data_IF_765120834380
#
_entry.id   IF_765120834380
#
_cell.length_a   1.000
_cell.length_b   1.000
_cell.length_c   1.000
_cell.angle_alpha   90.00
_cell.angle_beta   90.00
_cell.angle_gamma   90.00
#
_symmetry.space_group_name_H-M   'P 1'
#
loop_
_entity.id
_entity.type
_entity.pdbx_description
1 polymer ?
#
# COMPACT_ATOMS: atom_id res chain seq x y z
N UNK A 1 16.68 8.72 0.44
CA UNK A 1 16.00 8.14 -0.97
C UNK A 1 14.13 8.19 -0.58
N UNK A 2 13.40 8.35 -1.83
CA UNK A 2 12.02 7.73 -1.25
C UNK A 2 11.96 6.39 -1.64
N UNK A 3 10.80 5.71 -1.02
CA UNK A 3 10.68 4.04 -0.31
C UNK A 3 9.01 4.41 -0.58
N UNK A 4 8.55 3.95 -1.46
CA UNK A 4 7.01 3.38 -1.57
C UNK A 4 6.97 1.89 -1.04
N UNK A 5 5.91 1.61 -0.37
CA UNK A 5 6.42 0.15 0.46
C UNK A 5 4.59 -0.14 -0.17
N UNK A 6 4.50 -1.39 -0.78
CA UNK A 6 3.20 -1.85 -1.18
C UNK A 6 2.86 -3.59 -1.31
N UNK A 7 1.48 -4.07 -1.22
CA UNK A 7 1.71 -5.57 -0.67
C UNK A 7 -0.32 -5.64 -1.56
N UNK A 8 -0.22 -6.88 -1.77
CA UNK A 8 -1.14 -7.99 -1.95
C UNK A 8 -2.59 -8.36 -0.75
N UNK A 9 -1.33 -8.64 0.12
CA UNK A 9 -2.38 -8.82 1.51
C UNK A 9 -3.46 -7.73 1.97
N UNK A 10 -2.94 -6.61 1.78
CA UNK A 10 -3.98 -5.05 2.29
C UNK A 10 -2.95 -4.48 3.39
N UNK A 11 -3.08 -3.19 3.55
CA UNK A 11 -2.74 -2.60 4.33
C UNK A 11 -2.50 -2.92 6.07
N UNK A 12 -3.54 -4.12 6.56
CA UNK A 12 -3.63 -4.02 7.56
C UNK A 12 -2.63 -5.53 7.96
N UNK A 13 -2.34 -5.61 6.92
CA UNK A 13 -1.00 -7.22 7.24
C UNK A 13 0.03 -6.70 8.14
N UNK A 14 0.21 -7.57 8.71
CA UNK A 14 1.67 -7.98 9.50
C UNK A 14 2.93 -7.64 9.13
N UNK A 15 2.94 -8.43 7.55
CA UNK A 15 4.14 -8.17 6.48
C UNK A 15 4.78 -6.92 5.93
N UNK A 16 3.85 -5.97 5.93
CA UNK A 16 4.03 -4.21 5.08
C UNK A 16 4.60 -3.67 6.28
N UNK A 17 4.01 -3.96 7.76
CA UNK A 17 4.43 -2.74 8.63
C UNK A 17 6.27 -3.64 8.56
N UNK A 18 6.25 -4.80 8.74
CA UNK A 18 7.82 -5.82 9.29
C UNK A 18 8.55 -4.97 7.93
N UNK A 19 8.00 -4.97 6.67
CA UNK A 19 9.16 -4.51 5.60
C UNK A 19 9.50 -2.61 5.45
N UNK A 20 8.18 -2.05 5.81
CA UNK A 20 8.41 -0.69 5.96
C UNK A 20 9.01 -0.34 7.44
N UNK A 21 9.36 -1.32 8.36
CA UNK A 21 10.52 -1.46 9.09
C UNK A 21 12.07 -1.29 8.84
N UNK A 22 12.03 -1.89 8.01
CA UNK A 22 13.64 -2.49 7.88
C UNK A 22 13.82 -1.56 6.36
N UNK A 23 12.41 -1.14 5.67
CA UNK A 23 13.10 -0.34 4.78
C UNK A 23 13.33 1.58 5.23
N UNK A 24 12.82 1.44 6.41
CA UNK A 24 12.82 3.00 6.76
C UNK A 24 14.76 3.13 7.46
N UNK A 25 15.41 2.17 7.61
CA UNK A 25 16.57 2.58 7.62
C UNK A 25 17.46 2.92 6.07
N UNK A 26 16.96 2.62 5.12
CA UNK A 26 17.60 3.42 3.80
C UNK A 26 16.78 4.71 2.93
N UNK A 27 15.56 5.08 3.66
CA UNK A 27 15.41 6.19 3.52
C UNK A 27 13.66 6.72 4.07
N UNK A 28 12.63 7.15 3.63
CA UNK A 28 11.60 7.77 3.54
C UNK A 28 10.89 6.73 3.24
N UNK A 29 9.99 6.60 4.14
CA UNK A 29 9.01 5.01 3.49
C UNK A 29 7.51 5.81 3.34
N UNK A 30 6.59 5.43 2.56
CA UNK A 30 5.43 5.52 2.49
C UNK A 30 4.67 4.07 2.27
N UNK A 31 3.47 4.11 2.91
CA UNK A 31 2.83 3.01 2.77
C UNK A 31 1.75 3.27 1.73
N UNK A 32 0.95 2.33 0.80
CA UNK A 32 0.05 2.42 0.01
C UNK A 32 -0.16 1.10 -0.45
N UNK A 33 -1.60 0.78 -0.09
CA UNK A 33 -2.21 -0.67 0.11
C UNK A 33 -3.89 -0.59 0.25
N UNK A 34 -3.82 -2.08 -0.74
CA UNK A 34 -5.54 -2.09 -0.77
C UNK A 34 -6.27 -2.25 0.58
N UNK A 35 -7.15 -2.08 0.72
CA UNK A 35 -7.89 -1.90 2.06
C UNK A 35 -8.51 -3.21 2.38
N UNK A 36 -8.38 -4.63 1.45
CA UNK A 36 -8.83 -5.90 1.83
C UNK A 36 -7.80 -6.82 1.29
N UNK A 37 -7.60 -7.84 1.32
CA UNK A 37 -6.49 -9.17 0.60
C UNK A 37 -6.81 -9.20 -0.83
N UNK A 38 -5.83 -9.10 -1.91
CA UNK A 38 -6.38 -9.11 -3.53
C UNK A 38 -5.02 -9.99 -3.69
N UNK A 39 -5.08 -10.84 -3.19
CA UNK A 39 -4.05 -11.95 -3.69
C UNK A 39 -4.61 -12.74 -4.40
N UNK A 40 -3.94 -12.65 -6.08
CA UNK A 40 -3.89 -13.21 -7.61
C UNK A 40 -4.89 -12.02 -8.66
N UNK A 41 -4.64 -10.88 -8.15
CA UNK A 41 -5.41 -9.73 -8.55
C UNK A 41 -4.11 -9.46 -10.27
N UNK A 42 -2.59 -10.30 -9.75
CA UNK A 42 -2.26 -9.77 -11.06
C UNK A 42 -1.72 -8.33 -11.19
N UNK A 43 -2.08 -8.28 -12.55
CA UNK A 43 -1.62 -6.77 -13.28
C UNK A 43 -3.02 -5.98 -13.36
N UNK A 44 -3.90 -6.36 -12.61
CA UNK A 44 -5.51 -5.98 -12.72
C UNK A 44 -4.88 -4.20 -12.88
N UNK A 45 -6.22 -3.28 -12.64
CA UNK A 45 -6.63 -2.12 -12.37
C UNK A 45 -7.61 -1.64 -12.55
N UNK A 46 -8.10 -0.60 -11.27
CA UNK A 46 -9.44 0.00 -11.41
C UNK A 46 -10.25 0.42 -12.29
N UNK A 47 -11.06 0.25 -13.21
CA UNK A 47 -11.78 1.34 -14.36
C UNK A 47 -13.06 1.57 -13.97
N UNK A 48 -13.70 0.25 -13.18
CA UNK A 48 -14.98 0.20 -12.80
C UNK A 48 -15.86 1.04 -11.90
N UNK A 49 -15.49 2.03 -11.61
CA UNK A 49 -15.50 2.71 -9.93
C UNK A 49 -14.64 3.78 -9.47
N UNK A 50 -14.59 4.67 -9.44
CA UNK A 50 -13.43 5.76 -8.94
C UNK A 50 -12.60 5.26 -8.04
N UNK A 51 -11.64 5.31 -7.79
CA UNK A 51 -10.33 5.37 -6.67
C UNK A 51 -10.72 6.21 -5.83
N UNK A 52 -10.85 5.72 -4.10
CA UNK A 52 -10.40 6.37 -3.13
C UNK A 52 -9.32 5.83 -2.53
N UNK A 53 -8.28 7.12 -2.03
CA UNK A 53 -7.23 6.86 -1.12
C UNK A 53 -7.70 7.49 0.29
N UNK A 54 -7.16 7.00 1.59
CA UNK A 54 -7.75 7.65 2.54
C UNK A 54 -6.45 7.14 3.47
N UNK A 55 -5.86 8.19 3.79
CA UNK A 55 -4.88 7.98 5.17
C UNK A 55 -5.53 7.34 6.45
N UNK A 56 -4.32 6.58 6.73
CA UNK A 56 -4.68 6.28 8.18
C UNK A 56 -3.56 5.85 9.39
N UNK A 57 -3.73 5.54 10.42
CA UNK A 57 -2.66 5.47 10.89
C UNK A 57 -2.36 3.74 11.39
N UNK A 58 -0.83 3.82 11.10
CA UNK A 58 -0.26 2.70 10.79
C UNK A 58 1.00 2.56 11.51
N UNK A 59 1.41 2.19 12.95
CA UNK A 59 2.39 3.18 13.55
C UNK A 59 3.10 4.15 13.21
N UNK A 60 4.26 4.32 13.37
CA UNK A 60 5.06 5.64 12.81
C UNK A 60 4.93 5.57 10.99
N UNK A 61 4.23 5.25 10.43
CA UNK A 61 4.63 5.14 8.73
C UNK A 61 3.66 6.64 8.10
N UNK A 62 3.76 7.05 7.09
CA UNK A 62 2.83 7.60 6.26
C UNK A 62 2.04 6.76 5.56
N UNK A 63 0.72 6.40 5.91
CA UNK A 63 0.19 5.03 5.18
C UNK A 63 -1.32 5.73 4.64
N UNK A 64 -1.70 4.94 3.63
CA UNK A 64 -2.76 5.05 2.67
C UNK A 64 -3.31 3.66 2.87
N UNK A 65 -4.74 3.85 2.81
CA UNK A 65 -5.62 2.73 2.18
C UNK A 65 -6.28 3.01 0.52
N UNK A 66 -6.35 1.88 -0.29
CA UNK A 66 -6.96 2.31 -1.46
C UNK A 66 -8.04 1.56 -1.55
N UNK A 67 -8.74 1.47 -2.35
CA UNK A 67 -10.09 0.78 -2.85
C UNK A 67 -10.37 0.09 -4.13
N UNK A 68 -8.54 -0.08 -4.59
CA UNK A 68 -8.16 -0.53 -5.63
C UNK A 68 -6.86 -1.56 -5.89
N UNK A 69 -6.56 -2.47 -6.88
CA UNK A 69 -5.47 -3.16 -6.77
C UNK A 69 -4.47 -2.74 -6.23
N UNK A 70 -3.23 -3.82 -6.04
CA UNK A 70 -1.74 -3.55 -5.74
C UNK A 70 -1.17 -2.28 -7.22
N UNK A 71 -1.37 -2.75 -8.00
CA UNK A 71 -0.98 -1.55 -9.47
C UNK A 71 -1.51 -0.41 -9.20
N UNK A 72 -3.27 -0.03 -8.40
CA UNK A 72 -3.72 1.19 -8.53
C UNK A 72 -2.77 1.58 -7.29
N UNK A 73 -2.46 0.93 -6.26
CA UNK A 73 -1.96 1.34 -5.17
C UNK A 73 -0.39 2.21 -5.82
N UNK A 74 0.62 1.32 -6.64
CA UNK A 74 1.52 1.88 -6.95
C UNK A 74 1.16 3.15 -7.93
N UNK A 75 0.53 3.34 -8.69
CA UNK A 75 0.39 4.64 -9.49
C UNK A 75 -0.51 5.44 -8.73
N UNK A 76 -0.69 5.26 -7.57
CA UNK A 76 -1.32 6.64 -6.62
C UNK A 76 -0.06 7.20 -5.64
N UNK A 77 0.60 6.63 -5.48
CA UNK A 77 1.84 6.64 -4.00
C UNK A 77 2.73 7.38 -4.50
#
# INVERSE_FOLDING_TARGET
MRILVSNDDGIYSPGIVSLAKVASHFGDVRIVAPDVEQSSMSHAITSSRPLRFKRIHLDDFDAYRVNGTPADCVALG
#
